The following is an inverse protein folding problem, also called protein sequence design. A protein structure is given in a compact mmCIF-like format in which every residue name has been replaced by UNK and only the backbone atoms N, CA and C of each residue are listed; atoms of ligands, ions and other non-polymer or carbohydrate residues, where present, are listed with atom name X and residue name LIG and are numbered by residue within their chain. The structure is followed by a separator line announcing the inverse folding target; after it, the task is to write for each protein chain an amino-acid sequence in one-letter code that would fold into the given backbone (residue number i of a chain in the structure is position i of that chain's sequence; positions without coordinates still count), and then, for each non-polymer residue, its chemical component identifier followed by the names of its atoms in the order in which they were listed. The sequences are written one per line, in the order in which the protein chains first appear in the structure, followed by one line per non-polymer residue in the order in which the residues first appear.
data_IF_409708124147
#
_entry.id   IF_409708124147
#
_cell.length_a   1.000
_cell.length_b   1.000
_cell.length_c   1.000
_cell.angle_alpha   90.00
_cell.angle_beta   90.00
_cell.angle_gamma   90.00
#
_symmetry.space_group_name_H-M   'P 1'
#
loop_
_entity.id
_entity.type
_entity.pdbx_description
1 polymer ?
#
# COMPACT_ATOMS: atom_id res chain seq x y z
N UNK A 1 -10.51 -2.52 25.76
CA UNK A 1 -9.78 -3.44 26.35
C UNK A 1 -8.38 -3.02 26.73
N UNK A 2 -7.84 -4.08 27.60
CA UNK A 2 -6.69 -3.83 27.71
C UNK A 2 -5.51 -4.92 26.91
N UNK A 3 -4.77 -3.98 26.52
CA UNK A 3 -3.36 -4.43 25.79
C UNK A 3 -3.42 -6.17 25.48
N UNK A 4 -2.92 -6.65 26.55
CA UNK A 4 -2.67 -8.06 27.47
C UNK A 4 -4.12 -8.81 26.61
N UNK A 5 -5.25 -8.11 26.56
CA UNK A 5 -6.02 -9.20 25.82
C UNK A 5 -5.97 -9.52 24.17
N UNK A 6 -5.48 -8.41 23.69
CA UNK A 6 -5.32 -8.45 22.78
C UNK A 6 -3.76 -8.83 22.05
N UNK A 7 -2.96 -9.76 22.60
CA UNK A 7 -1.53 -10.07 22.29
C UNK A 7 -1.54 -11.34 22.92
N UNK A 8 -0.62 -12.10 22.55
CA UNK A 8 -0.42 -13.50 22.50
C UNK A 8 1.22 -13.21 22.89
N UNK A 9 1.88 -13.61 23.69
CA UNK A 9 3.47 -14.10 23.62
C UNK A 9 3.95 -15.35 23.61
N UNK A 10 3.87 -16.39 22.92
CA UNK A 10 4.70 -17.56 22.92
C UNK A 10 5.96 -16.94 23.42
N UNK A 11 6.63 -17.65 24.40
CA UNK A 11 8.44 -17.79 25.20
C UNK A 11 8.76 -18.94 24.89
N UNK A 12 7.99 -19.92 24.15
CA UNK A 12 8.85 -20.91 23.65
C UNK A 12 9.50 -21.23 22.43
N UNK A 13 8.87 -20.60 21.21
CA UNK A 13 9.18 -20.10 20.24
C UNK A 13 9.60 -18.72 20.28
N UNK A 14 9.38 -18.08 20.59
CA UNK A 14 9.93 -16.52 21.07
C UNK A 14 9.28 -15.72 20.00
N UNK A 15 7.42 -15.71 20.07
CA UNK A 15 6.94 -14.95 18.91
C UNK A 15 5.96 -14.23 19.74
N UNK A 16 6.01 -13.10 19.45
CA UNK A 16 4.58 -11.81 20.00
C UNK A 16 3.57 -11.96 18.72
N UNK A 17 2.05 -12.34 18.86
CA UNK A 17 1.20 -12.50 18.07
C UNK A 17 -0.30 -11.43 18.43
N UNK A 18 -0.54 -10.82 18.07
CA UNK A 18 -1.73 -9.62 17.94
C UNK A 18 -2.98 -10.82 17.52
N UNK A 19 -4.09 -11.34 18.63
CA UNK A 19 -4.98 -12.45 18.65
C UNK A 19 -6.74 -11.57 18.79
N UNK A 20 -6.54 -10.20 18.67
CA UNK A 20 -8.08 -9.61 18.84
C UNK A 20 -8.54 -9.65 17.33
N UNK A 21 -7.75 -10.20 16.14
CA UNK A 21 -8.57 -10.32 14.90
C UNK A 21 -8.67 -9.21 13.73
N UNK A 22 -8.85 -9.18 12.78
CA UNK A 22 -8.65 -8.07 11.84
C UNK A 22 -10.34 -8.18 10.49
N UNK A 23 -10.48 -7.00 10.71
CA UNK A 23 -11.82 -6.98 9.63
C UNK A 23 -11.50 -6.34 8.05
N UNK A 24 -11.43 -6.49 7.32
CA UNK A 24 -10.87 -6.12 5.75
C UNK A 24 -9.35 -5.96 6.01
N UNK A 25 -8.38 -6.48 6.70
CA UNK A 25 -7.29 -6.37 6.63
C UNK A 25 -7.28 -5.15 7.83
N UNK A 26 -7.78 -4.73 8.67
CA UNK A 26 -8.18 -3.50 9.35
C UNK A 26 -8.23 -4.28 10.69
N UNK A 27 -7.16 -3.98 11.83
CA UNK A 27 -7.13 -4.95 13.25
C UNK A 27 -8.37 -4.18 14.04
N UNK A 28 -8.87 -4.90 14.72
CA UNK A 28 -10.18 -4.60 15.37
C UNK A 28 -9.71 -3.77 16.63
N UNK A 29 -8.91 -3.49 16.73
CA UNK A 29 -7.96 -2.62 17.84
C UNK A 29 -6.54 -2.11 17.64
N UNK A 30 -6.10 -0.75 17.79
CA UNK A 30 -4.49 -0.40 17.57
C UNK A 30 -4.05 0.18 18.18
N UNK A 31 -2.48 0.18 18.60
CA UNK A 31 -1.72 0.64 20.09
C UNK A 31 -0.71 1.42 19.56
N UNK A 32 -0.55 2.12 20.12
CA UNK A 32 1.04 3.01 19.87
C UNK A 32 2.41 1.80 19.97
N UNK A 33 3.08 1.94 19.42
CA UNK A 33 4.66 1.06 19.90
C UNK A 33 4.69 1.36 21.13
N UNK A 34 4.52 2.53 21.84
CA UNK A 34 5.13 3.08 22.76
C UNK A 34 4.22 1.75 24.52
N UNK A 35 2.62 2.16 23.69
CA UNK A 35 1.41 1.37 24.84
C UNK A 35 2.34 -0.18 24.31
N UNK A 36 2.66 -0.99 23.53
CA UNK A 36 3.27 -2.34 23.00
C UNK A 36 4.62 -2.22 23.54
N UNK A 37 5.65 -1.48 23.73
CA UNK A 37 6.46 -1.19 24.57
C UNK A 37 6.70 -1.67 26.00
N UNK A 38 5.58 -0.66 26.37
CA UNK A 38 5.28 -0.50 28.07
C UNK A 38 4.86 -1.68 28.75
N UNK A 39 3.89 -3.00 27.93
CA UNK A 39 3.34 -3.60 28.45
C UNK A 39 4.53 -4.98 27.89
N UNK A 40 5.12 -5.11 26.87
CA UNK A 40 6.18 -6.03 27.05
C UNK A 40 6.97 -6.24 28.05
N UNK A 41 7.47 -4.52 28.42
CA UNK A 41 7.96 -3.94 29.66
C UNK A 41 7.76 -4.97 30.95
N UNK A 42 6.30 -4.71 31.22
CA UNK A 42 6.09 -4.99 32.50
C UNK A 42 5.35 -6.48 32.63
N UNK A 43 5.52 -7.36 31.31
CA UNK A 43 5.31 -8.66 31.36
C UNK A 43 6.26 -9.21 31.45
N UNK A 44 7.20 -8.78 31.08
CA UNK A 44 9.08 -9.23 31.49
C UNK A 44 9.50 -8.75 32.69
N UNK A 45 9.13 -7.83 33.59
CA UNK A 45 9.42 -7.43 34.72
C UNK A 45 8.57 -8.73 36.26
N UNK A 46 8.04 -9.24 35.23
CA UNK A 46 7.39 -10.15 36.26
C UNK A 46 8.17 -11.06 37.07
N UNK A 47 8.13 -12.07 37.90
CA UNK A 47 9.24 -12.70 38.57
C UNK A 47 9.18 -13.88 37.96
N UNK A 48 8.48 -14.57 36.99
CA UNK A 48 8.35 -15.96 36.13
C UNK A 48 9.24 -15.56 34.99
N UNK A 49 9.24 -14.45 34.81
CA UNK A 49 9.64 -13.86 32.83
C UNK A 49 10.89 -13.78 33.45
N UNK A 50 11.67 -13.74 34.44
CA UNK A 50 13.09 -12.52 35.03
C UNK A 50 14.32 -13.66 34.38
N UNK A 51 14.08 -14.83 33.68
CA UNK A 51 14.74 -15.22 33.38
C UNK A 51 15.13 -15.66 31.07
N UNK A 52 13.76 -15.06 31.59
CA UNK A 52 13.48 -14.90 29.86
C UNK A 52 13.97 -13.40 29.47
N UNK A 53 14.70 -13.68 27.78
CA UNK A 53 15.90 -12.54 26.90
C UNK A 53 14.42 -11.62 26.65
N UNK A 54 14.74 -10.11 26.78
CA UNK A 54 13.90 -8.66 26.81
C UNK A 54 13.49 -8.74 25.18
N UNK A 55 12.06 -8.77 24.52
CA UNK A 55 12.08 -8.93 23.40
C UNK A 55 12.16 -7.73 22.61
N UNK A 56 12.48 -6.53 23.19
CA UNK A 56 12.35 -5.02 22.53
C UNK A 56 13.07 -4.41 23.38
N UNK A 57 14.12 -3.69 22.91
CA UNK A 57 14.79 -2.01 23.11
C UNK A 57 14.54 -0.87 22.39
N UNK A 58 13.69 -0.03 23.50
CA UNK A 58 14.06 1.67 22.82
C UNK A 58 14.85 2.06 23.12
N UNK A 59 15.30 2.81 21.75
CA UNK A 59 15.99 3.44 21.34
C UNK A 59 15.95 4.85 21.62
N UNK A 60 14.86 5.40 21.13
CA UNK A 60 14.43 6.32 21.10
C UNK A 60 12.75 6.69 21.67
N UNK A 61 11.63 7.62 22.01
CA UNK A 61 10.17 7.29 22.30
C UNK A 61 9.43 6.90 20.80
N UNK A 62 10.35 7.13 20.02
CA UNK A 62 9.52 6.75 18.74
C UNK A 62 10.02 5.38 17.92
N UNK A 63 11.04 4.80 18.30
CA UNK A 63 12.29 3.76 18.01
C UNK A 63 12.76 2.67 18.71
N UNK A 64 12.29 1.95 18.05
CA UNK A 64 12.40 0.22 18.37
C UNK A 64 13.14 -0.81 17.90
N UNK A 65 13.37 -1.67 19.15
CA UNK A 65 14.29 -2.49 18.06
C UNK A 65 13.66 -4.10 18.71
N UNK A 66 13.04 -4.94 18.28
CA UNK A 66 12.47 -6.07 18.36
C UNK A 66 14.34 -6.94 18.09
N UNK A 67 14.21 -7.56 19.43
CA UNK A 67 16.13 -8.42 19.60
C UNK A 67 15.98 -9.59 20.02
N UNK A 68 17.02 -9.87 20.14
CA UNK A 68 17.06 -11.69 20.89
C UNK A 68 16.40 -13.00 19.96
N UNK A 69 15.99 -12.79 18.91
CA UNK A 69 16.08 -13.63 17.99
C UNK A 69 14.32 -13.81 18.37
N UNK A 70 13.73 -12.45 18.55
CA UNK A 70 12.04 -12.66 18.98
C UNK A 70 11.59 -12.03 17.59
N UNK A 71 10.48 -12.76 16.91
CA UNK A 71 9.90 -12.71 15.52
C UNK A 71 8.28 -12.16 16.26
N UNK A 72 7.57 -11.44 15.35
CA UNK A 72 6.43 -10.88 14.99
C UNK A 72 6.02 -10.97 13.50
N UNK A 73 4.77 -11.40 13.48
CA UNK A 73 4.64 -11.59 11.78
C UNK A 73 3.95 -9.96 11.55
N UNK A 74 3.72 -9.94 9.52
CA UNK A 74 3.51 -8.62 9.08
C UNK A 74 2.33 -8.70 9.27
N UNK A 75 1.45 -9.29 9.51
CA UNK A 75 -0.06 -9.21 10.24
C UNK A 75 -0.01 -8.16 11.12
N UNK A 76 0.32 -9.04 12.74
CA UNK A 76 0.59 -8.43 13.90
C UNK A 76 0.66 -6.91 13.30
N UNK A 77 1.92 -6.50 13.26
CA UNK A 77 2.66 -4.98 13.14
C UNK A 77 1.55 -3.90 12.75
N UNK A 78 0.37 -4.31 11.54
CA UNK A 78 -0.66 -3.41 11.67
C UNK A 78 -1.11 -3.01 12.33
N UNK A 79 -1.12 -3.86 13.63
CA UNK A 79 -1.92 -3.35 14.95
C UNK A 79 -1.40 -2.32 15.48
N UNK A 80 -0.02 -1.67 15.21
CA UNK A 80 0.72 -0.62 15.50
C UNK A 80 0.82 0.52 14.88
N UNK A 81 0.97 1.36 16.06
CA UNK A 81 0.99 2.92 15.41
C UNK A 81 2.13 4.05 16.04
N UNK A 82 2.63 4.91 15.20
CA UNK A 82 2.93 6.57 16.35
C UNK A 82 4.79 5.66 16.52
N UNK A 83 5.45 4.68 16.01
CA UNK A 83 6.86 4.48 15.99
C UNK A 83 7.32 3.66 15.11
N UNK A 84 8.39 3.57 14.74
CA UNK A 84 9.23 2.78 14.16
C UNK A 84 10.04 1.62 14.66
N UNK A 85 9.92 0.54 14.24
CA UNK A 85 10.37 -0.89 14.66
C UNK A 85 11.58 -1.47 13.56
N UNK A 86 12.06 -1.98 14.43
CA UNK A 86 13.53 -2.77 13.05
C UNK A 86 13.71 -4.09 14.26
N UNK A 87 13.85 -4.92 12.78
CA UNK A 87 14.24 -6.56 14.43
C UNK A 87 15.99 -6.24 14.34
N UNK A 88 16.29 -7.19 15.10
CA UNK A 88 17.94 -7.34 15.16
C UNK A 88 18.06 -8.72 15.77
N UNK A 89 19.08 -9.80 14.86
CA UNK A 89 19.19 -11.15 15.19
C UNK A 89 18.14 -11.64 14.09
N UNK A 90 17.91 -11.37 13.44
CA UNK A 90 16.99 -12.46 12.07
C UNK A 90 17.93 -12.82 11.18
N UNK A 91 19.05 -11.65 11.21
CA UNK A 91 20.62 -12.57 9.98
C UNK A 91 20.86 -13.95 10.57
N UNK A 92 20.86 -14.67 9.67
CA UNK A 92 21.48 -15.97 9.95
C UNK A 92 22.84 -16.06 10.44
N UNK A 93 23.06 -16.61 11.16
CA UNK A 93 24.97 -16.75 12.05
C UNK A 93 24.60 -18.17 12.78
N UNK A 94 25.39 -18.69 12.14
CA UNK A 94 25.90 -20.13 12.72
C UNK A 94 24.86 -20.78 13.67
N UNK A 95 23.79 -21.09 13.17
CA UNK A 95 22.79 -21.76 14.07
C UNK A 95 21.89 -20.88 14.96
N UNK A 96 21.60 -19.55 14.79
CA UNK A 96 20.86 -18.64 14.78
C UNK A 96 20.28 -17.55 13.68
N UNK A 97 19.12 -17.10 14.19
CA UNK A 97 18.58 -16.16 13.51
C UNK A 97 16.82 -16.80 12.25
N UNK A 98 16.82 -15.83 11.59
CA UNK A 98 15.11 -16.54 11.47
C UNK A 98 15.42 -16.24 9.64
N UNK A 99 14.99 -17.56 8.74
CA UNK A 99 14.86 -17.67 7.49
C UNK A 99 13.80 -17.43 6.93
N UNK A 100 13.23 -16.52 5.85
CA UNK A 100 12.46 -16.84 5.48
C UNK A 100 12.77 -17.90 3.98
N UNK A 101 11.88 -19.27 3.68
CA UNK A 101 11.63 -20.14 2.45
C UNK A 101 10.42 -19.64 1.72
N UNK A 102 11.06 -19.84 0.62
CA UNK A 102 9.96 -19.67 -0.46
C UNK A 102 9.45 -21.09 -1.31
N UNK A 103 8.62 -21.55 -1.48
CA UNK A 103 8.32 -22.77 -1.61
C UNK A 103 7.66 -22.71 -3.07
N UNK A 104 7.86 -24.14 -3.59
CA UNK A 104 7.69 -24.01 -5.51
C UNK A 104 6.02 -24.34 -5.30
N UNK A 105 5.47 -23.40 -6.32
CA UNK A 105 4.16 -23.78 -6.76
C UNK A 105 4.09 -25.20 -6.96
N UNK A 106 2.80 -25.86 -6.08
CA UNK A 106 1.92 -27.57 -6.84
C UNK A 106 3.17 -28.22 -5.48
N UNK A 107 3.76 -27.29 -4.59
CA UNK A 107 4.32 -28.85 -3.68
C UNK A 107 3.47 -29.10 -3.34
N UNK A 108 3.78 -30.65 -2.84
CA UNK A 108 3.09 -31.99 -2.29
C UNK A 108 2.07 -31.53 -1.07
N UNK A 109 2.65 -31.15 -0.05
CA UNK A 109 2.42 -30.95 1.44
C UNK A 109 2.92 -29.73 1.70
N UNK A 110 2.45 -28.49 1.55
CA UNK A 110 3.16 -27.23 1.71
C UNK A 110 3.02 -26.67 3.26
N UNK A 111 3.38 -26.11 4.31
CA UNK A 111 3.48 -25.42 5.38
C UNK A 111 2.11 -24.68 5.40
N UNK A 112 1.12 -25.38 6.80
CA UNK A 112 -0.06 -24.26 7.17
C UNK A 112 0.64 -23.77 8.24
N UNK A 113 -0.64 -23.02 8.71
CA UNK A 113 -0.51 -22.64 10.45
C UNK A 113 -0.26 -23.56 11.56
N UNK A 114 -0.96 -24.77 11.11
CA UNK A 114 -1.19 -25.83 11.93
C UNK A 114 0.30 -26.39 12.10
N UNK A 115 1.02 -26.04 11.60
CA UNK A 115 2.88 -26.64 11.46
C UNK A 115 3.59 -25.71 11.98
N UNK A 116 2.87 -24.67 12.61
CA UNK A 116 4.29 -23.76 13.76
C UNK A 116 4.94 -24.73 14.81
N UNK A 117 5.97 -24.25 15.05
CA UNK A 117 6.37 -25.48 16.43
C UNK A 117 7.07 -26.62 15.40
N UNK A 118 6.79 -27.06 13.97
CA UNK A 118 7.39 -28.30 13.42
C UNK A 118 9.18 -28.04 13.12
N UNK A 119 9.73 -29.34 13.01
CA UNK A 119 11.48 -29.07 12.64
C UNK A 119 10.94 -29.16 11.03
N UNK A 120 12.14 -28.86 10.56
CA UNK A 120 12.02 -28.57 8.85
C UNK A 120 13.66 -29.30 8.99
N UNK A 121 13.90 -30.23 7.56
CA UNK A 121 15.39 -30.48 8.02
C UNK A 121 15.34 -30.79 6.02
N UNK A 122 16.52 -31.16 5.68
CA UNK A 122 17.61 -31.31 4.61
C UNK A 122 18.16 -31.82 4.34
N UNK A 123 17.62 -33.73 4.37
CA UNK A 123 18.34 -34.82 3.68
C UNK A 123 18.61 -35.59 5.37
N UNK A 124 19.13 -36.22 5.83
CA UNK A 124 19.01 -37.10 6.86
C UNK A 124 19.37 -36.10 8.76
N UNK A 125 20.23 -34.93 8.26
CA UNK A 125 20.85 -34.20 9.42
C UNK A 125 20.93 -32.91 9.09
N UNK A 126 21.85 -32.35 7.82
CA UNK A 126 22.39 -31.21 7.89
C UNK A 126 20.81 -29.94 7.20
N UNK A 127 21.18 -28.83 7.87
CA UNK A 127 20.62 -27.73 7.98
C UNK A 127 18.98 -27.89 8.11
N UNK A 128 18.91 -27.49 9.70
CA UNK A 128 17.44 -27.70 10.35
C UNK A 128 16.92 -26.21 10.97
N UNK A 129 15.57 -26.30 11.09
CA UNK A 129 14.99 -25.13 11.48
C UNK A 129 14.07 -25.36 12.18
N UNK A 130 13.22 -24.69 13.04
CA UNK A 130 11.64 -24.74 13.36
C UNK A 130 10.82 -23.93 12.68
N UNK A 131 9.67 -24.24 12.17
CA UNK A 131 8.66 -23.32 11.23
C UNK A 131 7.98 -22.27 12.87
N UNK A 132 8.32 -21.04 12.32
CA UNK A 132 7.77 -19.88 13.31
C UNK A 132 6.31 -18.88 13.24
N UNK A 133 6.66 -19.16 11.50
CA UNK A 133 5.14 -18.56 10.97
C UNK A 133 5.27 -19.06 9.91
N UNK A 134 3.97 -19.03 9.26
CA UNK A 134 3.68 -19.42 7.46
C UNK A 134 2.60 -18.28 7.13
N UNK A 135 2.91 -17.93 5.88
CA UNK A 135 1.97 -17.31 4.45
C UNK A 135 1.43 -18.03 3.69
N UNK A 136 0.62 -18.56 3.59
CA UNK A 136 0.04 -19.79 2.59
C UNK A 136 -0.47 -18.78 1.15
N UNK A 137 -0.66 -17.47 1.28
CA UNK A 137 -1.01 -17.16 0.10
C UNK A 137 0.17 -16.55 -0.78
N UNK A 138 1.21 -16.00 0.16
CA UNK A 138 2.59 -15.66 -0.67
C UNK A 138 3.87 -16.74 -0.76
N UNK A 139 3.31 -18.09 -0.22
CA UNK A 139 4.12 -18.67 -0.07
C UNK A 139 5.67 -18.97 0.50
N UNK A 140 5.10 -18.43 1.49
CA UNK A 140 6.76 -18.33 2.97
C UNK A 140 6.35 -18.46 3.92
N UNK A 141 7.79 -19.53 4.44
CA UNK A 141 7.44 -19.91 5.87
C UNK A 141 8.74 -19.33 6.24
N UNK A 142 8.99 -18.63 7.89
CA UNK A 142 9.56 -18.29 8.64
C UNK A 142 10.18 -19.44 9.48
N UNK A 143 11.57 -19.71 9.32
CA UNK A 143 12.29 -20.57 10.12
C UNK A 143 13.30 -20.29 10.89
N UNK A 144 13.14 -20.36 12.12
CA UNK A 144 14.27 -19.91 13.43
C UNK A 144 15.16 -21.27 12.63
N UNK A 145 16.63 -21.10 12.41
CA UNK A 145 17.64 -21.65 12.25
C UNK A 145 18.01 -22.78 13.52
N UNK A 146 18.30 -24.01 13.50
CA UNK A 146 18.97 -24.63 14.66
C UNK A 146 20.27 -25.44 14.00
N UNK A 147 20.38 -25.26 12.80
CA UNK A 147 21.71 -25.23 12.16
C UNK A 147 22.96 -25.06 12.11
N UNK A 148 23.99 -24.96 11.91
CA UNK A 148 25.26 -24.28 11.46
C UNK A 148 25.16 -24.43 9.93
N UNK A 149 24.62 -25.01 9.23
CA UNK A 149 24.39 -24.84 7.74
C UNK A 149 23.10 -24.83 7.52
N UNK A 150 22.93 -23.17 6.33
CA UNK A 150 21.33 -22.38 6.25
C UNK A 150 20.57 -23.49 5.13
N UNK A 151 19.85 -23.46 5.32
CA UNK A 151 18.68 -23.52 3.89
C UNK A 151 19.41 -23.25 2.56
N UNK A 152 19.01 -23.81 1.84
CA UNK A 152 19.63 -22.87 0.74
C UNK A 152 17.96 -23.36 -1.15
N UNK A 153 18.06 -22.48 -1.70
CA UNK A 153 17.30 -22.41 -3.11
C UNK A 153 17.31 -24.39 -3.16
N UNK A 154 16.56 -24.86 -4.00
CA UNK A 154 16.43 -26.38 -4.41
C UNK A 154 16.00 -27.39 -3.61
N UNK A 155 16.47 -26.87 -2.27
CA UNK A 155 16.64 -27.82 -1.29
C UNK A 155 15.46 -28.36 -0.73
N UNK A 156 15.17 -29.89 -0.83
CA UNK A 156 13.90 -30.83 -0.79
C UNK A 156 13.81 -30.63 0.79
N UNK A 157 12.75 -29.86 1.24
CA UNK A 157 12.60 -29.71 2.88
C UNK A 157 11.27 -30.59 3.53
N UNK A 158 11.76 -31.46 4.59
CA UNK A 158 10.71 -32.32 4.86
C UNK A 158 10.51 -31.80 6.57
N UNK A 159 9.65 -32.74 7.32
CA UNK A 159 9.45 -32.60 8.75
C UNK A 159 10.33 -33.31 9.41
N UNK A 160 11.24 -33.24 10.45
CA UNK A 160 11.62 -33.90 11.28
C UNK A 160 10.61 -34.74 11.99
N UNK A 161 10.74 -36.37 11.65
CA UNK A 161 10.38 -37.55 11.61
C UNK A 161 8.70 -37.54 11.23
N UNK A 162 8.73 -36.64 10.38
CA UNK A 162 6.89 -37.37 9.84
C UNK A 162 7.00 -36.37 8.52
N UNK A 163 5.28 -36.92 7.37
CA UNK A 163 5.31 -37.02 6.34
C UNK A 163 4.13 -35.41 6.40
N UNK A 164 4.01 -34.50 6.98
CA UNK A 164 3.03 -33.65 6.76
C UNK A 164 3.16 -31.90 6.69
N UNK A 165 4.73 -31.77 6.40
CA UNK A 165 5.37 -30.91 5.82
C UNK A 165 6.47 -31.31 4.81
N UNK A 166 6.40 -31.12 3.06
CA UNK A 166 7.24 -31.52 2.21
C UNK A 166 6.91 -30.87 1.37
N UNK A 167 7.81 -30.03 0.94
CA UNK A 167 8.20 -29.13 -0.49
C UNK A 167 9.57 -28.95 -0.66
N UNK A 168 9.66 -27.92 -2.07
CA UNK A 168 11.00 -27.97 -2.31
C UNK A 168 10.83 -26.16 -2.41
N UNK A 169 12.31 -26.04 -1.88
CA UNK A 169 12.11 -24.06 -1.93
C UNK A 169 12.97 -23.88 -3.22
N UNK A 170 12.05 -22.71 -3.63
CA UNK A 170 11.96 -22.51 -4.80
C UNK A 170 13.96 -22.17 -5.46
N UNK A 171 13.85 -22.41 -6.61
CA UNK A 171 15.07 -22.01 -7.20
C UNK A 171 15.19 -20.82 -7.30
N UNK A 172 16.37 -20.08 -7.05
CA UNK A 172 16.50 -18.71 -7.04
C UNK A 172 17.01 -18.34 -8.95
N UNK A 173 16.03 -17.96 -9.08
CA UNK A 173 15.73 -17.02 -10.35
C UNK A 173 15.49 -15.48 -10.13
N UNK A 174 16.29 -14.64 -11.06
CA UNK A 174 16.45 -13.46 -10.85
C UNK A 174 15.27 -12.52 -10.32
N UNK A 175 14.18 -12.71 -9.81
CA UNK A 175 13.07 -11.43 -9.36
C UNK A 175 12.93 -12.28 -7.69
N UNK A 176 13.36 -13.86 -7.54
CA UNK A 176 12.49 -14.70 -6.66
C UNK A 176 13.90 -15.40 -5.75
N UNK A 177 14.70 -14.57 -4.64
CA UNK A 177 15.46 -15.74 -4.10
C UNK A 177 14.90 -16.43 -3.08
N UNK A 178 15.17 -17.87 -3.40
CA UNK A 178 14.56 -18.77 -2.77
C UNK A 178 14.62 -19.13 -1.36
N UNK A 179 15.61 -18.19 -0.72
CA UNK A 179 16.00 -18.22 0.97
C UNK A 179 16.61 -16.97 1.09
N UNK A 180 16.07 -16.25 2.48
CA UNK A 180 16.33 -14.80 2.24
C UNK A 180 16.55 -15.15 3.93
N UNK A 181 17.51 -14.10 4.21
CA UNK A 181 18.07 -14.09 5.79
C UNK A 181 18.23 -12.54 6.29
N UNK A 182 17.68 -11.96 7.07
CA UNK A 182 18.04 -10.79 7.01
C UNK A 182 17.69 -10.10 8.18
N UNK A 183 17.65 -8.80 8.44
CA UNK A 183 16.69 -7.62 9.52
C UNK A 183 15.67 -6.95 8.66
N UNK A 184 13.94 -6.88 9.16
CA UNK A 184 13.04 -5.96 8.54
C UNK A 184 12.88 -5.08 9.52
N UNK A 185 12.62 -4.36 8.71
CA UNK A 185 12.52 -2.68 9.06
C UNK A 185 11.00 -1.99 8.74
N UNK A 186 10.25 -1.37 9.78
CA UNK A 186 8.98 -0.77 9.97
C UNK A 186 9.25 0.65 10.13
N UNK A 187 8.98 1.34 8.84
CA UNK A 187 8.58 3.04 9.18
C UNK A 187 7.60 3.54 9.44
N UNK A 188 8.01 4.55 10.60
CA UNK A 188 6.25 5.02 11.26
C UNK A 188 6.79 6.33 9.63
N UNK A 189 5.16 5.80 8.86
CA UNK A 189 4.84 7.58 8.26
C UNK A 189 3.80 7.55 9.25
N UNK A 190 3.90 9.17 8.95
CA UNK A 190 2.29 9.85 9.56
C UNK A 190 2.27 11.20 8.78
N UNK A 191 1.12 11.47 8.30
CA UNK A 191 0.71 12.65 7.77
C UNK A 191 0.07 13.99 8.88
N UNK A 192 0.59 14.87 8.59
CA UNK A 192 0.35 16.07 8.85
C UNK A 192 -0.57 17.53 7.72
N UNK A 193 -1.23 18.46 8.35
CA UNK A 193 -1.35 19.66 7.77
C UNK A 193 -2.76 19.52 7.75
N UNK A 194 -3.80 20.30 6.68
CA UNK A 194 -4.91 20.71 6.25
C UNK A 194 -4.88 19.95 5.08
N UNK A 195 -5.90 18.63 5.04
CA UNK A 195 -6.62 17.60 4.06
C UNK A 195 -8.09 18.41 3.86
N UNK A 196 -8.21 18.67 2.64
CA UNK A 196 -9.75 18.37 2.50
C UNK A 196 -10.47 17.49 3.11
N UNK A 197 -11.40 17.61 3.61
CA UNK A 197 -12.83 16.31 3.17
C UNK A 197 -12.85 15.41 1.97
N UNK A 198 -12.53 14.22 2.11
CA UNK A 198 -12.76 13.39 0.99
C UNK A 198 -12.24 13.10 -0.01
N UNK A 199 -10.77 13.63 0.57
CA UNK A 199 -9.71 13.12 0.28
C UNK A 199 -9.07 11.90 0.44
N UNK A 200 -8.51 11.12 -0.14
CA UNK A 200 -7.99 10.07 -0.28
C UNK A 200 -6.66 9.97 -0.30
N UNK A 201 -5.91 9.79 1.37
CA UNK A 201 -4.68 9.37 1.07
C UNK A 201 -4.02 7.70 0.98
N UNK A 202 -3.04 7.65 0.09
CA UNK A 202 -2.90 6.41 -0.16
C UNK A 202 -1.13 6.11 -0.19
N UNK A 203 -0.06 5.27 0.03
CA UNK A 203 0.76 4.78 -0.19
C UNK A 203 1.26 3.83 -1.36
N UNK A 204 2.00 4.07 -1.78
CA UNK A 204 2.77 3.21 -2.66
C UNK A 204 4.11 3.06 -2.23
N UNK A 205 4.66 2.04 -2.83
CA UNK A 205 5.82 1.09 -3.09
C UNK A 205 6.12 0.69 -4.04
N UNK A 206 7.22 0.55 -4.70
CA UNK A 206 7.56 -0.26 -5.26
C UNK A 206 7.72 -1.58 -5.17
N UNK A 207 7.04 -2.64 -6.15
CA UNK A 207 7.33 -3.97 -5.87
C UNK A 207 8.23 -4.68 -6.68
N UNK A 208 9.43 -4.70 -5.93
CA UNK A 208 10.38 -6.18 -6.55
C UNK A 208 9.71 -7.47 -6.93
N UNK A 209 8.28 -7.61 -6.21
CA UNK A 209 7.77 -8.93 -6.26
C UNK A 209 6.81 -9.61 -7.47
N UNK A 210 6.84 -8.66 -7.94
CA UNK A 210 4.92 -9.50 -9.07
C UNK A 210 5.59 -9.31 -10.40
N UNK A 211 6.36 -10.66 -11.41
CA UNK A 211 6.05 -11.37 -12.34
C UNK A 211 7.38 -11.92 -13.15
N UNK A 212 8.74 -11.42 -12.60
CA UNK A 212 9.91 -11.57 -13.35
C UNK A 212 10.43 -10.28 -14.59
N UNK A 213 9.61 -9.26 -14.50
CA UNK A 213 10.09 -8.34 -15.13
C UNK A 213 11.40 -7.28 -14.36
N UNK A 214 11.82 -7.01 -15.29
CA UNK A 214 13.24 -6.47 -15.10
C UNK A 214 13.09 -4.66 -14.72
N UNK A 215 11.81 -4.12 -14.88
CA UNK A 215 11.31 -2.98 -14.16
C UNK A 215 10.85 -3.00 -13.07
N UNK A 216 11.00 -2.00 -12.38
CA UNK A 216 10.23 -1.91 -10.69
C UNK A 216 8.67 -1.14 -11.55
N UNK A 217 7.61 -1.82 -10.88
CA UNK A 217 6.76 -1.09 -11.21
C UNK A 217 5.73 -1.00 -9.37
N UNK A 218 5.30 0.77 -9.45
CA UNK A 218 5.16 1.00 -8.28
C UNK A 218 3.52 0.65 -8.27
N UNK A 219 3.28 0.09 -7.57
CA UNK A 219 2.08 -0.72 -6.71
C UNK A 219 1.47 0.26 -5.56
N UNK A 220 0.14 0.66 -5.34
CA UNK A 220 -0.31 0.92 -4.12
C UNK A 220 -0.62 -0.11 -3.64
N UNK A 221 -0.32 0.29 -2.09
CA UNK A 221 0.05 -0.62 -0.77
C UNK A 221 -1.82 -0.70 -0.09
N UNK A 222 -1.84 -2.05 -0.33
CA UNK A 222 -3.71 -2.25 0.57
C UNK A 222 -3.21 -1.54 1.19
N UNK A 223 -4.51 -0.54 2.19
CA UNK A 223 -4.16 0.23 3.02
C UNK A 223 -5.42 -0.55 3.98
N UNK A 224 -4.50 -0.85 5.06
CA UNK A 224 -4.76 -0.89 6.76
C UNK A 224 -5.25 -0.22 7.37
N UNK A 225 -4.45 1.26 7.19
CA UNK A 225 -4.32 2.37 8.30
C UNK A 225 -6.04 2.76 8.26
N UNK A 226 -7.26 2.35 7.49
CA UNK A 226 -8.27 2.45 7.28
C UNK A 226 -8.03 4.27 6.18
N UNK A 227 -9.03 4.06 5.09
CA UNK A 227 -9.06 4.98 4.03
C UNK A 227 -10.56 5.52 3.78
N UNK A 228 -11.00 4.85 5.00
CA UNK A 228 -13.03 4.61 4.20
C UNK A 228 -12.96 5.19 5.61
N UNK A 229 -14.52 5.98 5.49
CA UNK A 229 -15.06 6.79 4.38
C UNK A 229 -15.97 7.96 4.92
N UNK A 230 -15.87 8.48 5.97
CA UNK A 230 -16.71 9.23 6.64
C UNK A 230 -16.12 10.01 7.40
N UNK A 231 -15.14 10.17 7.46
CA UNK A 231 -14.27 11.70 8.64
C UNK A 231 -14.91 11.72 9.80
N UNK A 232 -15.22 11.24 10.84
CA UNK A 232 -16.08 11.10 11.25
C UNK A 232 -14.64 10.41 12.98
N UNK A 233 -14.11 9.38 12.57
CA UNK A 233 -13.08 8.97 13.41
C UNK A 233 -11.77 8.36 12.32
N UNK A 234 -11.29 8.75 12.65
CA UNK A 234 -9.54 7.77 12.17
C UNK A 234 -9.51 5.99 13.34
N UNK A 235 -9.18 5.35 12.31
CA UNK A 235 -8.92 4.01 13.74
C UNK A 235 -7.86 4.14 13.86
N UNK A 236 -6.79 4.91 14.03
CA UNK A 236 -5.35 5.34 14.13
C UNK A 236 -5.57 6.14 15.20
N UNK A 237 -6.36 7.01 16.07
CA UNK A 237 -6.37 8.05 16.67
C UNK A 237 -5.83 9.15 16.51
N UNK A 238 -6.04 9.58 15.26
CA UNK A 238 -5.72 10.50 14.72
C UNK A 238 -7.10 11.50 13.99
N UNK A 239 -7.13 12.66 13.64
CA UNK A 239 -8.04 13.17 13.17
C UNK A 239 -8.74 12.80 11.94
N UNK A 240 -9.60 12.94 11.33
CA UNK A 240 -10.06 12.03 10.03
C UNK A 240 -9.17 12.38 9.09
N UNK A 241 -8.84 11.46 8.45
CA UNK A 241 -8.02 11.86 6.83
C UNK A 241 -6.81 11.71 7.01
N UNK A 242 -6.19 11.75 8.34
CA UNK A 242 -4.78 11.54 8.42
C UNK A 242 -4.39 10.04 8.53
N UNK A 243 -2.79 9.80 8.18
CA UNK A 243 -2.53 8.48 8.38
C UNK A 243 -1.57 8.38 9.00
N UNK A 244 -1.33 7.27 10.12
CA UNK A 244 -0.28 6.94 10.73
C UNK A 244 0.55 5.42 11.18
N UNK A 245 1.08 5.17 10.34
CA UNK A 245 1.28 3.61 10.25
C UNK A 245 2.87 3.15 10.10
N UNK A 246 3.59 1.77 10.49
CA UNK A 246 4.24 1.24 10.33
C UNK A 246 4.10 0.11 9.19
N UNK A 247 4.95 0.89 7.54
CA UNK A 247 4.94 0.18 6.87
C UNK A 247 6.67 -0.53 6.90
N UNK A 248 6.46 -1.51 5.94
CA UNK A 248 7.84 -2.23 5.75
C UNK A 248 8.36 -1.78 4.86
N UNK A 249 9.72 -1.54 4.95
CA UNK A 249 10.29 -1.37 3.92
C UNK A 249 11.89 -2.04 3.33
N UNK A 250 12.21 -2.77 4.23
CA UNK A 250 13.33 -3.72 4.61
C UNK A 250 12.55 -5.06 4.91
N UNK A 251 12.96 -6.03 3.96
CA UNK A 251 12.26 -7.84 4.56
C UNK A 251 13.32 -8.41 4.18
N UNK A 252 13.85 -9.20 5.19
CA UNK A 252 15.05 -10.24 5.46
C UNK A 252 16.12 -10.00 5.21
N UNK A 253 16.47 -8.62 5.34
CA UNK A 253 18.04 -7.95 5.10
C UNK A 253 17.76 -7.34 3.14
N UNK A 254 16.43 -7.47 2.58
CA UNK A 254 16.36 -6.78 0.87
C UNK A 254 15.55 -5.47 1.77
N UNK A 255 15.89 -4.58 0.62
CA UNK A 255 14.89 -3.22 0.66
C UNK A 255 13.76 -3.69 -0.32
N UNK A 256 12.57 -3.12 -0.05
CA UNK A 256 11.64 -3.49 -1.15
C UNK A 256 11.41 -3.01 -2.46
N UNK A 257 12.48 -1.78 -2.59
CA UNK A 257 12.75 -1.00 -3.79
C UNK A 257 14.11 -1.56 -4.82
N UNK A 258 14.84 -2.47 -4.07
CA UNK A 258 16.23 -2.71 -4.52
C UNK A 258 16.07 -3.61 -5.93
N UNK A 259 16.24 -2.76 -7.09
CA UNK A 259 16.43 -2.92 -8.59
C UNK A 259 17.90 -2.45 -8.79
N UNK A 260 18.53 -1.31 -8.11
CA UNK A 260 19.73 -0.77 -8.09
C UNK A 260 20.64 -0.55 -7.03
N UNK A 261 21.39 -1.81 -6.13
CA UNK A 261 21.74 -1.29 -5.30
C UNK A 261 21.94 -0.03 -4.39
N UNK A 262 20.98 1.08 -4.60
CA UNK A 262 21.63 2.28 -3.93
C UNK A 262 19.70 2.61 -3.57
N UNK A 263 19.08 2.11 -3.74
CA UNK A 263 17.82 2.37 -2.88
C UNK A 263 17.60 2.06 -1.76
N UNK A 264 17.20 2.67 -1.23
CA UNK A 264 16.79 3.10 0.60
C UNK A 264 15.62 2.89 1.11
N UNK A 265 14.52 1.99 0.46
CA UNK A 265 13.17 1.74 0.93
C UNK A 265 12.26 2.78 0.76
N UNK A 266 11.79 3.23 -0.49
CA UNK A 266 11.32 4.66 -0.72
C UNK A 266 9.96 4.09 -0.43
N UNK A 267 9.08 5.21 0.16
CA UNK A 267 7.65 5.43 0.07
C UNK A 267 7.36 6.08 -0.81
N UNK A 268 6.21 6.43 -1.46
CA UNK A 268 5.73 7.56 -1.94
C UNK A 268 4.10 7.86 -1.65
N UNK A 269 3.52 8.76 -1.30
CA UNK A 269 2.42 8.95 -0.70
C UNK A 269 1.70 10.09 -1.39
N UNK A 270 0.34 9.75 -1.51
CA UNK A 270 -0.13 10.48 -2.05
C UNK A 270 -1.58 10.98 -1.36
N UNK A 271 -2.22 12.00 -2.16
CA UNK A 271 -3.34 12.75 -1.77
C UNK A 271 -4.23 12.95 -2.74
N UNK A 272 -5.28 12.23 -2.80
CA UNK A 272 -6.14 12.60 -4.41
C UNK A 272 -7.82 12.91 -3.79
N UNK A 273 -8.33 14.05 -4.25
CA UNK A 273 -9.46 14.23 -4.61
C UNK A 273 -10.16 14.67 -6.14
N UNK A 274 -11.11 13.82 -6.38
CA UNK A 274 -11.68 14.80 -7.80
C UNK A 274 -12.27 16.04 -7.43
N UNK A 275 -11.70 17.64 -8.56
CA UNK A 275 -11.64 18.52 -8.31
C UNK A 275 -11.13 19.35 -7.16
N UNK A 276 -9.80 18.46 -6.47
CA UNK A 276 -8.91 19.14 -5.49
C UNK A 276 -7.52 19.04 -6.17
N UNK A 277 -6.75 19.88 -5.61
CA UNK A 277 -5.19 19.58 -5.81
C UNK A 277 -4.58 18.49 -5.75
N UNK A 278 -3.80 17.67 -6.70
CA UNK A 278 -3.23 16.56 -6.26
C UNK A 278 -2.20 17.21 -5.23
N UNK A 279 -1.33 16.05 -4.59
CA UNK A 279 -0.61 16.05 -3.77
C UNK A 279 0.18 14.87 -3.92
N UNK A 280 1.27 14.75 -3.72
CA UNK A 280 2.41 13.35 -3.63
C UNK A 280 3.78 14.22 -3.13
N UNK A 281 4.31 12.87 -2.30
CA UNK A 281 5.86 13.17 -1.86
C UNK A 281 6.32 12.03 -2.02
N UNK A 282 7.58 11.64 -2.34
CA UNK A 282 8.76 11.27 -2.02
C UNK A 282 9.66 10.80 -0.62
N UNK A 283 9.34 9.38 -0.39
CA UNK A 283 10.01 9.38 1.09
C UNK A 283 11.21 8.40 1.15
N UNK A 284 12.35 8.69 1.63
CA UNK A 284 12.99 7.84 1.86
C UNK A 284 13.20 7.53 3.62
N UNK A 285 12.46 5.93 3.36
CA UNK A 285 12.01 5.33 4.88
C UNK A 285 13.26 4.34 5.34
N UNK A 286 14.13 4.74 4.68
CA UNK A 286 15.43 3.30 5.23
C UNK A 286 15.39 3.48 7.06
N UNK A 287 15.62 4.17 7.71
CA UNK A 287 15.61 4.24 8.97
C UNK A 287 14.56 5.34 9.89
N UNK A 288 13.58 4.56 10.38
CA UNK A 288 12.88 6.02 11.72
C UNK A 288 12.07 6.18 11.48
N UNK A 289 11.47 7.55 11.85
CA UNK A 289 9.67 7.93 11.98
C UNK A 289 9.96 8.81 10.89
N UNK A 290 8.81 9.36 10.04
CA UNK A 290 8.60 10.18 8.91
C UNK A 290 7.38 11.15 8.94
N UNK A 291 7.34 12.30 9.04
CA UNK A 291 6.29 13.36 9.23
C UNK A 291 6.11 13.62 7.82
N UNK A 292 4.65 13.37 7.12
CA UNK A 292 4.43 13.99 5.74
C UNK A 292 3.61 15.21 5.91
N UNK A 293 3.95 16.83 5.52
CA UNK A 293 3.09 17.43 5.77
C UNK A 293 2.28 17.78 4.51
N UNK A 294 1.19 17.18 4.35
CA UNK A 294 0.35 16.90 3.43
C UNK A 294 -0.29 18.26 3.38
N UNK A 295 -0.12 18.98 2.35
CA UNK A 295 -0.82 20.55 1.54
C UNK A 295 -1.78 20.32 0.65
N UNK A 296 -2.93 19.35 0.61
CA UNK A 296 -4.09 19.40 -0.68
C UNK A 296 -5.13 20.78 0.12
N UNK A 297 -4.76 21.67 -0.05
CA UNK A 297 -5.97 22.95 0.21
C UNK A 297 -6.44 23.98 -0.37
N UNK A 298 -6.44 23.49 -1.83
CA UNK A 298 -7.11 24.17 -3.03
C UNK A 298 -7.60 23.83 -3.80
N UNK A 299 -8.69 24.15 -4.60
CA UNK A 299 -9.23 23.80 -5.68
C UNK A 299 -8.51 23.61 -6.73
N UNK A 300 -8.57 22.68 -7.85
CA UNK A 300 -7.80 22.24 -8.94
C UNK A 300 -7.97 23.36 -10.54
N UNK A 301 -9.07 24.07 -9.65
CA UNK A 301 -9.77 24.31 -10.75
C UNK A 301 -10.45 23.93 -11.99
N UNK A 302 -10.42 22.55 -12.20
CA UNK A 302 -11.12 21.35 -12.86
C UNK A 302 -12.90 21.25 -11.92
N UNK A 303 -13.77 21.66 -12.04
CA UNK A 303 -14.60 21.25 -11.27
C UNK A 303 -15.73 20.88 -12.35
N UNK A 304 -15.09 20.06 -13.51
CA UNK A 304 -16.12 19.69 -15.14
C UNK A 304 -16.14 18.66 -14.44
N UNK A 305 -17.62 18.08 -14.48
CA UNK A 305 -17.49 16.01 -14.29
C UNK A 305 -16.86 15.55 -15.85
N UNK A 306 -16.73 14.12 -15.01
CA UNK A 306 -16.29 13.52 -16.73
C UNK A 306 -17.01 11.96 -17.15
N UNK A 307 -17.65 12.43 -15.93
CA UNK A 307 -19.56 11.20 -16.63
C UNK A 307 -20.33 11.50 -16.00
N UNK A 308 -21.52 11.57 -16.56
CA UNK A 308 -22.88 11.40 -16.46
C UNK A 308 -23.67 10.31 -16.29
N UNK A 309 -24.64 10.19 -15.39
CA UNK A 309 -25.85 8.94 -15.00
C UNK A 309 -27.50 9.67 -15.61
N UNK A 310 -28.29 9.10 -15.74
CA UNK A 310 -29.41 9.70 -16.03
C UNK A 310 -29.93 8.94 -14.83
N UNK A 311 -30.95 9.94 -14.66
CA UNK A 311 -31.70 9.71 -13.35
C UNK A 311 -33.43 9.55 -13.38
N UNK A 312 -34.00 8.86 -12.83
CA UNK A 312 -35.63 9.00 -12.75
C UNK A 312 -36.18 10.23 -12.02
N UNK A 313 -36.96 10.20 -10.94
CA UNK A 313 -37.60 11.11 -10.48
C UNK A 313 -36.97 11.50 -9.48
N UNK A 314 -36.80 12.82 -9.08
CA UNK A 314 -36.01 13.07 -7.54
C UNK A 314 -36.90 13.46 -6.55
N UNK A 315 -37.20 13.05 -5.44
CA UNK A 315 -37.36 13.77 -4.52
C UNK A 315 -37.27 14.56 -3.63
N UNK A 316 -36.22 15.41 -4.05
CA UNK A 316 -35.93 16.39 -3.88
C UNK A 316 -34.51 17.40 -4.93
N UNK A 317 -34.43 18.41 -4.65
CA UNK A 317 -33.09 19.11 -5.51
C UNK A 317 -31.72 19.02 -4.98
N UNK A 318 -30.65 18.13 -5.95
CA UNK A 318 -29.81 18.01 -5.72
C UNK A 318 -28.51 19.78 -5.74
N UNK A 319 -28.01 19.90 -4.82
CA UNK A 319 -26.93 20.48 -4.88
C UNK A 319 -25.56 20.50 -5.50
N UNK A 320 -24.93 21.35 -6.23
CA UNK A 320 -23.61 21.51 -6.88
C UNK A 320 -23.02 21.29 -5.78
N UNK A 321 -22.21 20.64 -5.77
CA UNK A 321 -20.51 19.99 -4.93
C UNK A 321 -20.99 19.30 -3.44
N UNK A 322 -22.44 18.89 -3.37
CA UNK A 322 -22.05 17.97 -2.76
C UNK A 322 -21.94 16.55 -2.94
N UNK A 323 -21.64 15.67 -1.96
CA UNK A 323 -21.35 13.91 -1.89
C UNK A 323 -22.60 13.85 -2.40
N UNK A 324 -22.72 12.92 -2.94
CA UNK A 324 -23.50 11.91 -3.44
C UNK A 324 -23.17 9.93 -3.16
N UNK A 325 -24.17 9.15 -2.30
CA UNK A 325 -24.08 7.61 -2.50
C UNK A 325 -25.29 6.96 -2.45
N UNK A 326 -24.61 6.01 -3.46
CA UNK A 326 -25.41 4.73 -4.23
C UNK A 326 -25.28 3.85 -2.91
N UNK A 327 -26.79 3.09 -3.06
CA UNK A 327 -27.58 2.28 -2.08
C UNK A 327 -26.47 1.13 -2.02
N UNK A 328 -26.00 0.74 -3.27
CA UNK A 328 -25.13 -0.45 -3.72
C UNK A 328 -23.58 -0.33 -3.70
N UNK A 329 -23.31 0.70 -4.36
CA UNK A 329 -21.93 1.48 -4.37
C UNK A 329 -21.33 2.72 -4.76
N UNK A 330 -20.18 3.16 -4.88
CA UNK A 330 -19.98 4.54 -5.44
C UNK A 330 -20.21 5.62 -4.62
N UNK A 331 -19.42 6.71 -4.33
CA UNK A 331 -19.20 7.94 -4.55
C UNK A 331 -18.83 8.82 -5.08
N UNK A 332 -19.59 10.25 -5.55
CA UNK A 332 -19.42 11.06 -5.60
C UNK A 332 -19.53 12.58 -5.41
N UNK A 333 -18.96 13.54 -6.34
CA UNK A 333 -19.15 15.06 -6.14
C UNK A 333 -20.07 15.33 -7.01
N UNK A 334 -21.01 16.12 -7.14
CA UNK A 334 -22.17 16.59 -8.16
C UNK A 334 -21.74 17.84 -8.60
N UNK A 335 -21.07 17.96 -10.07
CA UNK A 335 -20.80 18.85 -10.85
C UNK A 335 -22.25 19.86 -11.44
N UNK A 336 -22.40 19.12 -12.34
CA UNK A 336 -23.98 19.82 -12.38
C UNK A 336 -25.07 18.55 -12.65
N UNK A 337 -26.31 18.98 -12.45
CA UNK A 337 -27.69 18.38 -12.01
C UNK A 337 -28.74 19.29 -13.39
N UNK A 338 -29.83 18.11 -13.78
CA UNK A 338 -30.68 18.42 -14.06
C UNK A 338 -31.85 17.60 -13.60
N UNK A 339 -33.10 18.24 -12.74
CA UNK A 339 -33.80 17.34 -12.47
C UNK A 339 -34.53 16.74 -13.19
N UNK A 340 -34.98 15.56 -12.95
CA UNK A 340 -35.56 14.46 -12.96
C UNK A 340 -35.19 13.33 -14.57
N UNK A 341 -33.56 14.21 -14.32
CA UNK A 341 -32.85 13.76 -15.66
C UNK A 341 -31.49 13.14 -15.81
N UNK A 342 -30.84 14.31 -15.28
CA UNK A 342 -29.59 13.68 -14.77
C UNK A 342 -28.37 14.31 -14.01
N UNK A 343 -27.41 13.57 -13.58
CA UNK A 343 -26.24 14.03 -12.63
C UNK A 343 -24.86 13.97 -13.59
N UNK A 344 -24.36 14.98 -13.73
CA UNK A 344 -23.13 15.23 -14.12
C UNK A 344 -22.10 14.48 -12.98
N UNK A 345 -21.04 14.11 -12.36
CA UNK A 345 -20.13 13.94 -11.35
C UNK A 345 -18.56 13.69 -11.70
N UNK A 346 -18.22 13.62 -10.35
CA UNK A 346 -17.00 12.88 -10.29
C UNK A 346 -16.50 12.24 -9.11
N UNK A 347 -16.54 10.99 -9.62
CA UNK A 347 -16.49 9.71 -8.45
C UNK A 347 -15.28 10.10 -6.89
N UNK A 348 -15.44 9.86 -6.25
CA UNK A 348 -14.46 9.72 -4.63
C UNK A 348 -14.72 8.33 -4.53
N UNK A 349 -13.75 8.42 -3.20
CA UNK A 349 -13.26 7.26 -2.93
C UNK A 349 -12.06 6.45 -3.58
N UNK A 350 -11.32 5.57 -3.39
CA UNK A 350 -9.79 4.98 -3.46
C UNK A 350 -10.26 4.08 -4.75
N UNK A 351 -11.20 3.31 -4.77
CA UNK A 351 -11.39 1.75 -5.85
C UNK A 351 -12.53 2.70 -7.10
N UNK A 352 -12.41 4.51 -7.15
CA UNK A 352 -13.28 5.38 -7.61
C UNK A 352 -14.62 4.23 -7.99
N UNK A 353 -15.77 3.64 -7.28
CA UNK A 353 -16.46 2.57 -7.95
C UNK A 353 -17.55 3.14 -8.79
N UNK A 354 -17.90 2.69 -9.85
CA UNK A 354 -18.74 3.62 -10.52
C UNK A 354 -20.73 2.95 -10.13
N UNK A 355 -21.32 4.07 -10.20
CA UNK A 355 -22.56 3.82 -9.16
C UNK A 355 -23.14 2.19 -9.97
N UNK A 356 -24.36 1.54 -8.89
CA UNK A 356 -25.03 0.57 -10.11
C UNK A 356 -26.14 0.45 -10.80
N UNK A 357 -26.58 -0.29 -11.72
CA UNK A 357 -27.78 0.19 -12.50
C UNK A 357 -29.03 -0.09 -11.68
N UNK A 358 -29.70 0.96 -11.41
CA UNK A 358 -30.86 1.00 -10.82
C UNK A 358 -30.72 1.48 -9.20
N UNK A 359 -29.55 2.25 -8.79
CA UNK A 359 -28.92 2.44 -7.64
C UNK A 359 -30.00 3.74 -6.84
N UNK A 360 -30.14 3.72 -5.72
CA UNK A 360 -30.71 4.79 -5.34
C UNK A 360 -29.04 5.50 -4.93
N UNK A 361 -29.20 7.17 -5.46
CA UNK A 361 -28.59 7.51 -5.12
C UNK A 361 -29.39 9.19 -3.98
N UNK A 362 -28.45 9.13 -2.94
CA UNK A 362 -28.84 9.61 -1.58
C UNK A 362 -27.96 10.94 -1.60
N UNK A 363 -28.17 12.43 -1.70
CA UNK A 363 -27.36 13.44 -1.45
C UNK A 363 -27.22 13.87 -0.18
N UNK A 364 -25.78 13.44 0.53
CA UNK A 364 -25.22 14.02 2.01
C UNK A 364 -25.64 15.18 2.41
N UNK A 365 -25.62 16.98 1.68
CA UNK A 365 -26.10 17.43 1.85
C UNK A 365 -27.83 18.20 2.57
N UNK A 366 -28.26 17.57 0.98
CA UNK A 366 -29.96 18.12 0.64
C UNK A 366 -30.91 16.73 1.30
N UNK A 367 -30.27 15.85 1.14
CA UNK A 367 -31.07 14.45 1.48
C UNK A 367 -32.12 14.11 0.73
N UNK A 368 -32.01 14.70 -0.40
CA UNK A 368 -32.52 14.28 -2.13
C UNK A 368 -32.22 12.80 -2.29
N UNK A 369 -33.16 12.19 -3.15
CA UNK A 369 -32.87 10.73 -3.90
C UNK A 369 -33.33 11.06 -5.14
N UNK A 370 -32.62 10.10 -6.11
CA UNK A 370 -32.79 9.82 -6.98
C UNK A 370 -32.77 8.15 -7.38
N UNK A 371 -33.21 7.69 -8.62
CA UNK A 371 -32.77 6.51 -9.02
C UNK A 371 -32.10 6.58 -10.07
N UNK A 372 -30.47 5.21 -10.34
CA UNK A 372 -30.20 5.93 -11.30
C UNK A 372 -30.97 4.72 -12.26
N UNK A 373 -31.13 5.14 -13.66
CA UNK A 373 -32.08 4.65 -15.02
C UNK A 373 -31.02 3.62 -15.40
N UNK A 374 -31.29 2.48 -15.85
CA UNK A 374 -30.67 1.27 -16.33
C UNK A 374 -29.73 2.18 -17.68
N UNK A 375 -28.31 1.64 -18.04
CA UNK A 375 -27.13 2.38 -19.32
C UNK A 375 -26.08 3.23 -18.50
N UNK A 376 -25.25 2.44 -18.50
CA UNK A 376 -23.79 3.30 -17.91
C UNK A 376 -23.38 4.73 -17.64
N UNK A 377 -22.55 4.95 -16.93
CA UNK A 377 -22.22 6.38 -17.36
C UNK A 377 -21.86 7.08 -18.47
N UNK A 378 -22.29 8.16 -19.19
CA UNK A 378 -22.06 8.63 -20.69
C UNK A 378 -20.54 9.45 -20.41
N UNK A 379 -19.65 9.13 -20.89
CA UNK A 379 -18.42 10.35 -21.01
C UNK A 379 -18.68 11.87 -21.17
N UNK A 380 -18.22 12.46 -20.42
CA UNK A 380 -18.42 14.31 -20.83
C UNK A 380 -17.32 14.89 -20.69
N UNK A 381 -17.06 16.09 -21.17
CA UNK A 381 -15.95 17.22 -21.08
C UNK A 381 -14.77 16.26 -21.77
N UNK A 382 -13.74 16.72 -20.42
CA UNK A 382 -12.11 15.93 -20.85
C UNK A 382 -12.21 14.57 -21.23
N UNK A 383 -13.10 13.55 -21.04
CA UNK A 383 -13.42 12.05 -20.90
C UNK A 383 -13.83 12.18 -22.85
N UNK A 384 -14.31 12.85 -23.62
CA UNK A 384 -14.38 12.71 -25.25
C UNK A 384 -13.66 13.70 -25.46
N UNK A 385 -12.63 14.22 -24.88
CA UNK A 385 -11.86 15.02 -25.71
C UNK A 385 -10.73 14.27 -26.42
N UNK A 386 -10.23 13.82 -27.63
CA UNK A 386 -9.07 13.09 -28.63
C UNK A 386 -8.53 13.76 -28.93
N UNK A 387 -7.47 12.95 -29.70
CA UNK A 387 -6.16 13.39 -30.47
C UNK A 387 -5.19 14.20 -29.49
N UNK A 388 -5.16 14.77 -28.32
CA UNK A 388 -4.45 15.18 -27.41
C UNK A 388 -3.06 13.99 -27.08
N UNK A 389 -2.03 14.48 -27.73
CA UNK A 389 -0.54 13.68 -27.75
C UNK A 389 -0.09 13.97 -26.52
N UNK A 390 1.14 13.05 -25.61
CA UNK A 390 1.85 14.27 -24.66
C UNK A 390 2.70 13.32 -25.22
N UNK A 391 4.28 14.31 -25.68
CA UNK A 391 5.90 13.28 -25.68
C UNK A 391 6.54 14.06 -24.91
N UNK A 392 7.40 12.83 -24.01
CA UNK A 392 8.41 13.07 -22.71
C UNK A 392 9.62 12.34 -23.39
N UNK A 393 10.75 13.22 -23.32
CA UNK A 393 12.42 12.54 -23.48
C UNK A 393 12.54 13.35 -25.12
N UNK A 394 11.30 14.03 -25.23
CA UNK A 394 11.50 14.49 -27.30
C UNK A 394 12.05 16.01 -26.64
N UNK A 395 13.53 15.54 -28.21
CA UNK A 395 14.29 16.52 -28.32
C UNK A 395 13.51 17.56 -29.36
N UNK A 396 12.91 17.94 -29.17
CA UNK A 396 11.37 19.19 -29.55
C UNK A 396 11.94 20.35 -29.60
N UNK A 397 12.35 20.49 -30.59
CA UNK A 397 12.74 22.58 -30.81
C UNK A 397 11.93 23.16 -31.22
N UNK A 398 11.39 24.61 -30.44
CA UNK A 398 10.41 25.18 -30.70
C UNK A 398 11.10 26.59 -30.73
N UNK A 399 10.72 27.47 -31.48
CA UNK A 399 11.17 28.90 -31.07
C UNK A 399 9.97 29.96 -30.83
N UNK A 400 9.43 30.14 -29.49
CA UNK A 400 8.62 30.09 -29.02
C UNK A 400 8.16 31.66 -28.23
N UNK A 401 9.81 32.59 -28.32
CA UNK A 401 9.35 33.75 -27.81
C UNK A 401 10.04 34.50 -29.25
N UNK A 402 9.86 33.84 -30.94
CA UNK A 402 10.25 34.33 -31.74
C UNK A 402 11.38 35.57 -31.79
N UNK A 403 12.76 34.85 -30.69
CA UNK A 403 13.79 35.68 -31.36
C UNK A 403 14.77 34.74 -32.26
N UNK A 404 14.32 33.88 -32.82
CA UNK A 404 15.16 33.30 -34.00
C UNK A 404 15.99 31.98 -33.73
N UNK A 405 16.15 32.05 -32.22
CA UNK A 405 17.04 30.98 -31.60
C UNK A 405 15.78 30.12 -31.35
N UNK A 406 16.14 28.75 -31.60
CA UNK A 406 15.32 27.36 -31.04
C UNK A 406 15.49 27.19 -29.84
N UNK A 407 14.52 26.83 -28.90
CA UNK A 407 14.60 26.17 -27.48
C UNK A 407 14.33 24.68 -27.69
N UNK A 408 15.31 24.10 -26.87
CA UNK A 408 14.95 22.61 -26.57
C UNK A 408 13.90 22.41 -25.51
N UNK A 409 12.61 21.61 -25.37
CA UNK A 409 11.66 21.44 -25.07
C UNK A 409 11.61 20.03 -24.43
N UNK A 410 12.08 19.54 -23.09
CA UNK A 410 11.72 18.06 -22.61
C UNK A 410 10.52 17.12 -22.53
N UNK A 411 9.56 18.33 -23.01
CA UNK A 411 7.91 17.66 -23.33
C UNK A 411 7.36 18.85 -24.14
N UNK A 412 6.69 17.84 -25.08
CA UNK A 412 5.11 18.58 -25.86
C UNK A 412 3.94 18.23 -25.88
N UNK A 413 3.10 18.90 -25.82
CA UNK A 413 1.90 18.58 -25.69
C UNK A 413 1.10 18.97 -27.05
N UNK A 414 0.19 18.13 -27.73
CA UNK A 414 0.03 18.37 -29.26
C UNK A 414 -1.54 18.53 -28.49
N UNK A 415 -2.12 19.68 -28.84
CA UNK A 415 -3.59 20.11 -28.27
C UNK A 415 -4.84 19.71 -28.81
N UNK A 416 -4.30 18.83 -30.20
CA UNK A 416 -5.01 18.96 -31.53
C UNK A 416 -6.09 20.02 -31.64
N UNK A 417 -5.55 21.40 -31.99
CA UNK A 417 -6.54 22.62 -31.94
C UNK A 417 -7.60 22.95 -30.99
N UNK A 418 -7.62 22.28 -29.80
CA UNK A 418 -8.65 22.05 -29.26
C UNK A 418 -8.42 23.23 -27.94
N UNK A 419 -9.19 23.73 -27.11
CA UNK A 419 -8.83 24.46 -25.99
C UNK A 419 -8.33 24.07 -24.63
N UNK A 420 -7.42 25.34 -24.52
CA UNK A 420 -6.07 24.66 -23.27
C UNK A 420 -7.14 24.25 -22.28
N UNK A 421 -8.35 24.83 -22.17
CA UNK A 421 -9.26 24.21 -20.83
C UNK A 421 -9.46 22.90 -21.55
N UNK A 422 -9.85 22.52 -22.30
CA UNK A 422 -10.01 21.11 -22.87
C UNK A 422 -9.56 20.28 -22.93
N UNK A 423 -8.32 20.47 -23.04
CA UNK A 423 -6.67 20.17 -23.10
C UNK A 423 -6.33 20.04 -21.61
N UNK A 424 -6.42 20.31 -20.72
CA UNK A 424 -6.11 20.42 -19.62
C UNK A 424 -7.48 19.72 -18.46
N UNK A 425 -8.57 19.79 -19.24
CA UNK A 425 -9.69 18.35 -18.31
C UNK A 425 -9.51 17.15 -19.18
N UNK A 426 -8.68 16.84 -20.18
CA UNK A 426 -8.46 15.54 -20.63
C UNK A 426 -7.46 15.44 -19.84
N UNK A 427 -6.29 15.69 -20.03
CA UNK A 427 -4.54 15.51 -18.85
C UNK A 427 -5.28 15.15 -17.78
N UNK A 428 -6.08 16.08 -16.92
CA UNK A 428 -6.83 15.78 -15.39
C UNK A 428 -7.61 14.42 -15.79
N UNK A 429 -8.83 14.14 -16.91
CA UNK A 429 -9.08 12.98 -16.77
C UNK A 429 -8.20 11.59 -16.91
N UNK A 430 -7.18 11.60 -17.37
CA UNK A 430 -5.95 10.78 -17.99
C UNK A 430 -5.24 10.23 -16.90
N UNK A 431 -5.32 10.93 -15.87
CA UNK A 431 -4.35 10.81 -14.37
C UNK A 431 -5.22 10.64 -13.34
N UNK A 432 -6.72 10.79 -13.34
CA UNK A 432 -7.55 10.12 -12.46
C UNK A 432 -8.36 9.55 -12.82
N UNK A 433 -8.49 8.34 -14.02
CA UNK A 433 -8.77 7.46 -13.94
C UNK A 433 -8.30 6.28 -14.61
N UNK A 434 -8.57 4.88 -14.46
CA UNK A 434 -8.16 3.62 -14.90
C UNK A 434 -7.77 3.56 -16.73
N UNK A 435 -7.79 4.74 -17.29
CA UNK A 435 -7.52 4.53 -18.51
C UNK A 435 -5.76 3.89 -18.59
N UNK A 436 -6.23 2.52 -19.09
CA UNK A 436 -4.56 1.77 -19.55
C UNK A 436 -4.02 2.94 -20.91
N UNK A 437 -4.64 3.63 -21.38
CA UNK A 437 -4.10 4.65 -22.32
C UNK A 437 -2.97 6.04 -21.78
N UNK A 438 -1.45 5.06 -22.55
CA UNK A 438 -0.69 5.85 -22.25
C UNK A 438 -0.58 7.53 -22.23
N UNK A 439 -0.26 8.11 -21.21
CA UNK A 439 0.05 9.66 -21.52
C UNK A 439 1.64 9.41 -22.50
N UNK A 440 2.00 8.60 -22.22
CA UNK A 440 3.66 8.53 -22.84
C UNK A 440 3.64 7.58 -23.95
N UNK A 441 4.23 7.70 -25.38
CA UNK A 441 4.47 6.55 -26.09
C UNK A 441 5.40 6.07 -26.13
N UNK A 442 5.67 5.56 -25.21
CA UNK A 442 6.58 3.83 -24.84
C UNK A 442 6.04 3.03 -25.45
N UNK A 443 6.74 2.09 -26.46
CA UNK A 443 6.47 0.38 -26.53
C UNK A 443 7.76 0.16 -25.42
N UNK A 444 6.44 -0.90 -24.37
CA UNK A 444 7.57 -1.64 -23.57
C UNK A 444 7.42 -0.81 -22.14
N UNK A 445 7.41 0.25 -21.91
CA UNK A 445 7.50 0.51 -20.55
C UNK A 445 6.17 0.06 -19.58
N UNK A 446 6.20 -0.84 -18.72
CA UNK A 446 5.07 -1.41 -18.37
C UNK A 446 4.39 -0.33 -17.75
N UNK A 447 2.78 -0.95 -17.49
CA UNK A 447 2.08 0.28 -17.82
C UNK A 447 1.96 0.83 -16.64
N UNK A 448 1.94 2.28 -16.30
CA UNK A 448 2.00 2.95 -15.16
C UNK A 448 0.19 3.49 -14.80
N UNK A 449 -0.50 2.42 -14.56
CA UNK A 449 -1.63 3.57 -13.53
C UNK A 449 -1.52 5.09 -13.74
N UNK A 450 -2.57 5.37 -14.06
CA UNK A 450 -2.72 7.32 -13.88
C UNK A 450 -2.97 7.30 -12.89
N UNK A 451 -2.78 6.33 -11.71
CA UNK A 451 -2.49 6.98 -9.99
C UNK A 451 -1.09 7.25 -9.50
N UNK A 452 -0.15 6.88 -10.52
CA UNK A 452 1.11 7.35 -10.60
C UNK A 452 1.99 8.42 -11.28
N UNK A 453 2.50 8.99 -10.91
CA UNK A 453 3.80 10.14 -11.12
C UNK A 453 4.70 9.97 -10.97
N UNK A 454 5.40 9.50 -11.96
CA UNK A 454 6.93 9.58 -12.08
C UNK A 454 7.48 10.73 -12.77
N UNK A 455 8.75 11.20 -12.54
CA UNK A 455 9.24 11.82 -13.35
C UNK A 455 10.16 10.98 -14.01
N UNK A 456 10.15 11.29 -15.87
CA UNK A 456 10.97 10.61 -16.68
C UNK A 456 12.39 11.05 -16.32
N UNK A 457 13.10 9.95 -15.63
CA UNK A 457 14.76 10.12 -14.95
C UNK A 457 15.09 9.62 -13.54
N UNK A 458 13.48 9.38 -12.99
CA UNK A 458 13.77 8.85 -11.47
C UNK A 458 14.32 7.28 -11.24
N UNK A 459 14.89 6.47 -12.49
CA UNK A 459 16.13 5.57 -12.64
C UNK A 459 17.32 6.12 -12.67
N UNK A 460 17.97 6.04 -11.87
CA UNK A 460 19.12 6.77 -11.84
C UNK A 460 20.04 5.72 -10.84
#
# INVERSE_FOLDING_TARGET
MAIQDDWSIDYTDRKITYTNGFVGGIPNTKYTVNQWFSWLMDTFDEPGQMDDLIPILAQTPTQYTLQDGWFIDDESIKALFGGSLQTAGWTYAASTGITQLFWTTGSSDPPVAGDIGKNLIVGATTKKGTIVAVDTTRRICWVRNTDVTQFVAGDNVVEDGGATVNFVIEADSGAQQGVRSGESVWANLFSVGVIQSDTELYIAQENEWQGGGTTPVLTKIASWWDSDVDFTASPNGVTAGHIDVLVKVRDAGVWIDDLNLTSQGRLFMYARKGGAVYWHAELNAAVGNFTVAVASTGADGNQDGFARMSTGVWTGTFTVGEVITGSTAGKAIITAAVVDTSIDYVLLDKDQTEFGDVDTITGEDSGATATRITGGPVAINGAVAGGITVTVGHNGTFDVDEDGTVEDYAIVVNCNSLSLQTVYQRLMFLIWRGETGNILPEPGAGFEDGEFYRGMGDAY
#
